data_IF_060643806789
#
_entry.id   IF_060643806789
#
_cell.length_a   1.000
_cell.length_b   1.000
_cell.length_c   1.000
_cell.angle_alpha   90.00
_cell.angle_beta   90.00
_cell.angle_gamma   90.00
#
_symmetry.space_group_name_H-M   'P 1'
#
loop_
_entity.id
_entity.type
_entity.pdbx_description
1 polymer ?
#
# COMPACT_ATOMS: atom_id res chain seq x y z
N UNK A 1 11.76 -11.82 4.37
CA UNK A 1 9.99 -11.35 3.98
C UNK A 1 10.03 -13.13 3.18
N UNK A 2 9.12 -13.48 3.40
CA UNK A 2 8.63 -14.86 2.12
C UNK A 2 7.87 -14.42 1.34
N UNK A 3 8.87 -14.93 -0.16
CA UNK A 3 8.32 -14.56 -1.45
C UNK A 3 7.03 -14.94 -1.85
N UNK A 4 6.50 -15.71 -1.91
CA UNK A 4 5.08 -16.00 -1.60
C UNK A 4 4.35 -14.76 -0.76
N UNK A 5 4.09 -14.25 0.42
CA UNK A 5 3.51 -13.67 0.58
C UNK A 5 3.43 -12.13 -0.02
N UNK A 6 4.66 -11.55 -0.65
CA UNK A 6 5.20 -10.58 -1.24
C UNK A 6 4.35 -10.70 -2.72
N UNK A 7 4.31 -11.88 -3.15
CA UNK A 7 3.21 -11.95 -4.79
C UNK A 7 1.80 -11.65 -4.31
N UNK A 8 1.48 -12.16 -3.13
CA UNK A 8 0.17 -12.28 -2.79
C UNK A 8 -0.55 -10.76 -2.63
N UNK A 9 0.80 -10.62 -1.82
CA UNK A 9 -0.23 -8.69 -1.47
C UNK A 9 0.07 -7.46 -2.59
N UNK A 10 1.36 -7.93 -3.51
CA UNK A 10 0.84 -7.13 -4.67
C UNK A 10 0.08 -7.35 -5.75
N UNK A 11 -0.03 -8.87 -6.10
CA UNK A 11 -1.22 -8.83 -6.77
C UNK A 11 -3.10 -8.05 -5.93
N UNK A 12 -2.82 -8.16 -4.89
CA UNK A 12 -4.04 -7.45 -4.19
C UNK A 12 -3.76 -6.06 -4.52
N UNK A 13 -2.62 -5.36 -4.36
CA UNK A 13 -2.19 -3.92 -4.26
C UNK A 13 -2.84 -3.40 -6.13
N UNK A 14 -2.34 -4.64 -6.73
CA UNK A 14 -2.51 -4.48 -8.28
C UNK A 14 -4.56 -4.25 -8.10
N UNK A 15 -4.97 -4.87 -7.42
CA UNK A 15 -6.56 -5.30 -7.46
C UNK A 15 -7.04 -3.30 -7.20
N UNK A 16 -6.34 -3.43 -5.89
CA UNK A 16 -6.73 -1.53 -5.20
C UNK A 16 -6.50 -0.57 -6.24
N UNK A 17 -5.17 -0.56 -7.01
CA UNK A 17 -5.06 0.05 -7.72
C UNK A 17 -5.67 0.01 -8.90
N UNK A 18 -6.27 -1.13 -9.89
CA UNK A 18 -7.10 -0.78 -10.97
C UNK A 18 -8.20 -0.18 -10.64
N UNK A 19 -8.97 -0.62 -9.01
CA UNK A 19 -10.30 0.12 -8.50
C UNK A 19 -10.10 1.77 -8.43
N UNK A 20 -9.06 2.22 -8.02
CA UNK A 20 -9.18 3.48 -7.77
C UNK A 20 -8.16 4.74 -8.88
N UNK A 21 -8.45 3.62 -10.37
CA UNK A 21 -7.81 3.80 -11.78
C UNK A 21 -6.88 5.23 -11.35
N UNK A 22 -5.78 4.58 -10.35
CA UNK A 22 -4.61 5.61 -10.67
C UNK A 22 -3.50 5.04 -11.64
N UNK A 23 -2.81 6.01 -11.75
CA UNK A 23 -1.55 6.25 -13.15
C UNK A 23 -0.60 5.01 -12.54
N UNK A 24 0.16 4.29 -13.75
CA UNK A 24 0.75 3.10 -13.81
C UNK A 24 1.71 3.28 -12.92
N UNK A 25 2.13 4.89 -12.58
CA UNK A 25 3.67 5.31 -12.16
C UNK A 25 3.59 5.15 -10.87
N UNK A 26 2.03 5.17 -10.07
CA UNK A 26 1.57 5.38 -8.73
C UNK A 26 1.98 3.90 -8.68
N UNK A 27 1.89 2.87 -9.26
CA UNK A 27 1.88 1.53 -9.01
C UNK A 27 3.47 1.08 -8.62
N UNK A 28 4.11 1.58 -9.37
CA UNK A 28 5.92 1.36 -9.78
C UNK A 28 6.39 2.20 -8.52
N UNK A 29 5.53 3.14 -7.92
CA UNK A 29 6.71 3.52 -6.95
C UNK A 29 6.13 3.08 -5.78
N UNK A 30 4.58 2.25 -5.90
CA UNK A 30 4.27 1.88 -4.52
C UNK A 30 5.22 0.74 -4.04
N UNK A 31 5.51 -0.02 -5.43
CA UNK A 31 6.24 -1.47 -5.17
C UNK A 31 7.62 -0.92 -4.56
N UNK A 32 8.18 -0.06 -5.10
CA UNK A 32 9.30 0.70 -4.88
C UNK A 32 10.05 0.90 -3.48
N UNK A 33 8.85 1.37 -2.86
CA UNK A 33 8.86 2.08 -1.63
C UNK A 33 8.63 1.01 -0.70
N UNK A 34 7.32 0.09 -1.08
CA UNK A 34 7.51 -1.67 -0.09
C UNK A 34 9.03 -2.11 0.13
N UNK A 35 9.33 -2.61 -1.11
CA UNK A 35 10.88 -2.87 -1.45
C UNK A 35 12.01 -2.40 -0.61
N UNK A 36 11.99 -0.80 -0.58
CA UNK A 36 13.06 -0.36 -0.06
C UNK A 36 12.23 -0.44 1.69
N UNK A 37 11.30 0.05 1.86
CA UNK A 37 10.86 -0.36 3.68
C UNK A 37 11.31 -1.42 4.48
N UNK A 38 11.09 -2.82 3.17
CA UNK A 38 10.91 -4.22 3.80
C UNK A 38 12.77 -4.12 3.87
N UNK A 39 13.49 -3.63 3.33
CA UNK A 39 15.03 -4.02 3.56
C UNK A 39 15.45 -3.31 4.51
N UNK A 40 14.99 -1.84 4.76
CA UNK A 40 15.52 -1.33 6.47
C UNK A 40 14.74 -2.19 7.33
N UNK A 41 13.51 -2.61 7.06
CA UNK A 41 13.05 -2.78 8.78
C UNK A 41 12.26 -4.31 8.39
N UNK A 42 12.77 -5.05 9.07
CA UNK A 42 11.84 -6.21 9.37
C UNK A 42 10.60 -6.16 9.74
N UNK A 43 9.64 -6.29 8.45
CA UNK A 43 8.36 -6.43 8.54
C UNK A 43 7.79 -7.93 8.86
N UNK A 44 6.71 -8.21 9.74
CA UNK A 44 6.36 -9.38 10.32
C UNK A 44 4.82 -9.40 8.77
N UNK A 45 4.97 -10.71 9.18
CA UNK A 45 3.35 -11.17 7.96
C UNK A 45 2.20 -10.04 8.51
N UNK A 46 2.05 -9.44 9.53
CA UNK A 46 0.56 -8.86 10.50
C UNK A 46 0.55 -7.79 9.50
N UNK A 47 1.75 -6.91 9.70
CA UNK A 47 2.12 -5.48 9.08
C UNK A 47 2.22 -5.20 7.94
N UNK A 48 2.12 -6.57 6.89
CA UNK A 48 2.94 -6.19 5.39
C UNK A 48 1.59 -5.76 4.51
N UNK A 49 0.28 -6.10 4.84
CA UNK A 49 -0.70 -5.61 4.10
C UNK A 49 -0.49 -3.90 4.40
N UNK A 50 -0.71 -3.44 6.08
CA UNK A 50 -0.50 -2.64 6.31
C UNK A 50 0.67 -2.01 5.68
N UNK A 51 1.62 -2.11 5.76
CA UNK A 51 2.88 -1.76 4.62
C UNK A 51 2.37 -1.41 3.29
N UNK A 52 1.74 -1.99 2.58
CA UNK A 52 1.34 -1.76 1.40
C UNK A 52 0.35 -0.50 1.50
N UNK A 53 -0.47 -0.75 2.19
CA UNK A 53 -1.37 0.34 2.35
C UNK A 53 -1.25 1.61 2.09
N UNK A 54 -0.36 1.70 3.25
CA UNK A 54 0.58 2.91 3.22
C UNK A 54 1.46 3.27 2.08
N UNK A 55 2.18 2.60 1.82
CA UNK A 55 3.20 2.71 0.27
C UNK A 55 2.49 2.91 -0.97
N UNK A 56 1.20 2.47 -0.81
CA UNK A 56 -0.02 2.90 -1.97
C UNK A 56 -0.79 4.36 -1.79
N UNK A 57 -0.66 4.59 -1.05
CA UNK A 57 -1.22 6.02 -0.40
C UNK A 57 -0.12 7.30 -0.57
N UNK A 58 0.94 6.55 0.00
CA UNK A 58 2.34 7.63 -0.29
C UNK A 58 2.42 7.64 -1.41
N UNK A 59 2.51 6.70 -2.50
CA UNK A 59 2.86 6.77 -4.04
C UNK A 59 1.62 7.74 -4.89
N UNK A 60 0.02 7.59 -4.21
CA UNK A 60 -0.75 7.66 -4.54
C UNK A 60 -0.80 9.65 -4.68
N UNK A 61 -0.08 10.08 -3.12
CA UNK A 61 -0.16 11.43 -3.28
C UNK A 61 1.15 12.04 -3.79
N UNK A 62 1.88 11.48 -4.11
CA UNK A 62 3.54 11.85 -5.26
C UNK A 62 2.64 12.40 -6.63
N UNK A 63 1.97 10.79 -6.97
CA UNK A 63 1.94 10.98 -8.49
C UNK A 63 0.39 11.00 -9.24
N UNK A 64 -0.15 11.50 -8.18
CA UNK A 64 -1.72 11.42 -8.65
C UNK A 64 -2.07 12.94 -8.38
N UNK A 65 -2.54 13.85 -9.21
CA UNK A 65 -3.42 15.10 -9.18
C UNK A 65 -4.42 15.16 -8.36
N UNK A 66 -5.14 13.71 -8.18
CA UNK A 66 -6.21 14.06 -7.11
C UNK A 66 -5.87 12.31 -6.39
N UNK A 67 -5.38 12.25 -5.66
CA UNK A 67 -5.02 11.13 -4.18
C UNK A 67 -6.36 10.62 -3.89
N UNK A 68 -6.84 9.53 -3.39
CA UNK A 68 -7.58 8.83 -2.84
C UNK A 68 -7.48 9.50 -1.35
N UNK A 69 -8.20 9.76 -0.62
CA UNK A 69 -8.44 10.18 0.98
C UNK A 69 -8.41 8.61 1.77
N UNK A 70 -7.29 8.73 3.00
CA UNK A 70 -7.24 7.60 3.87
C UNK A 70 -8.29 6.95 3.99
N UNK A 71 -9.61 7.11 4.13
CA UNK A 71 -10.90 7.07 4.35
C UNK A 71 -11.20 5.57 3.63
N UNK A 72 -10.81 6.16 2.14
CA UNK A 72 -10.84 5.01 0.97
C UNK A 72 -10.10 4.15 1.46
N UNK A 73 -8.77 3.90 2.00
CA UNK A 73 -7.77 2.80 2.54
C UNK A 73 -8.40 2.21 3.25
N UNK A 74 -8.83 2.61 4.55
CA UNK A 74 -9.46 2.09 5.33
C UNK A 74 -11.18 1.01 5.05
N UNK A 75 -11.69 1.87 4.05
CA UNK A 75 -12.81 1.41 3.32
C UNK A 75 -12.26 -0.10 2.36
N UNK A 76 -11.65 -0.03 1.93
CA UNK A 76 -10.97 -1.17 0.94
C UNK A 76 -10.42 -2.22 1.47
N UNK A 77 -9.77 -1.96 2.68
CA UNK A 77 -9.06 -3.07 3.66
C UNK A 77 -10.55 -3.35 4.65
N UNK A 78 -11.74 -3.03 4.76
CA UNK A 78 -12.65 -3.55 5.51
C UNK A 78 -12.59 -3.50 6.91
N UNK A 79 -12.08 -1.93 6.90
CA UNK A 79 -11.75 -1.21 8.42
C UNK A 79 -10.79 -2.49 9.51
N UNK A 80 -9.83 -2.77 8.40
CA UNK A 80 -8.54 -4.22 9.08
C UNK A 80 -8.07 -3.04 9.64
N UNK A 81 -7.55 -1.57 9.44
CA UNK A 81 -6.60 -1.01 9.86
C UNK A 81 -7.37 0.39 10.49
N UNK A 82 -6.86 1.01 11.12
CA UNK A 82 -7.75 2.83 11.36
C UNK A 82 -7.16 3.76 10.47
N UNK A 83 -6.97 4.87 10.58
CA UNK A 83 -6.73 6.20 9.57
C UNK A 83 -5.54 6.20 10.87
N UNK A 84 -5.05 6.03 12.06
CA UNK A 84 -4.34 6.45 12.95
C UNK A 84 -3.40 5.34 12.68
N UNK A 85 -3.80 4.39 12.35
CA UNK A 85 -2.20 3.15 11.94
C UNK A 85 -2.11 3.14 10.92
N UNK A 86 -2.74 3.62 9.74
CA UNK A 86 -1.95 3.89 8.53
C UNK A 86 -1.00 5.47 8.59
N UNK A 87 -1.66 6.35 9.28
CA UNK A 87 -0.57 7.46 9.51
C UNK A 87 0.58 7.19 10.57
N UNK A 88 0.33 6.47 11.14
CA UNK A 88 1.96 5.86 12.01
C UNK A 88 2.71 4.89 11.57
N UNK A 89 2.43 4.75 10.70
CA UNK A 89 3.11 3.51 9.43
C UNK A 89 4.13 3.90 8.94
#
# INVERSE_FOLDING_TARGET
MNGRMCAILVDWLVQVHSKFRLLQETLYMCVAIMDRYAQAQPVSPKKLLLVGIMALLLASKYEEMFSPNIEDFVYITNNAYTSSQIREM
#
